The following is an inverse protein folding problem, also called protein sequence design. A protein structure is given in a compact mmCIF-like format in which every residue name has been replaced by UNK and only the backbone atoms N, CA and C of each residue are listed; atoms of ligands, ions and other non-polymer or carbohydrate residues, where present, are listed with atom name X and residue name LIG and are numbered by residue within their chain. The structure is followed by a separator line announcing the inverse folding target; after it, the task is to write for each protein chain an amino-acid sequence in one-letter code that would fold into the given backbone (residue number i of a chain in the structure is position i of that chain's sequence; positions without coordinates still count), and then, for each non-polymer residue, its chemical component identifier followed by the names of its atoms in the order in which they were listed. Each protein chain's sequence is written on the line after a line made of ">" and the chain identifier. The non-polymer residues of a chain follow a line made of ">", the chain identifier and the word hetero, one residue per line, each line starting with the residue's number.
data_IF_973909703332
#
_entry.id   IF_973909703332
#
_cell.length_a   1.000
_cell.length_b   1.000
_cell.length_c   1.000
_cell.angle_alpha   90.00
_cell.angle_beta   90.00
_cell.angle_gamma   90.00
#
_symmetry.space_group_name_H-M   'P 1'
#
loop_
_entity.id
_entity.type
_entity.pdbx_description
1 polymer ?
#
# COMPACT_ATOMS: atom_id res chain seq x y z
N UNK A 1 26.37 -10.19 12.43
CA UNK A 1 25.18 -10.71 12.45
C UNK A 1 25.65 -11.50 10.82
N UNK A 2 25.30 -12.46 10.51
CA UNK A 2 25.40 -13.57 9.24
C UNK A 2 24.45 -12.95 8.33
N UNK A 3 24.45 -12.58 6.79
CA UNK A 3 24.08 -12.29 5.86
C UNK A 3 22.78 -12.73 5.42
N UNK A 4 22.91 -14.40 5.78
CA UNK A 4 22.00 -15.19 5.69
C UNK A 4 20.99 -15.39 6.18
N UNK A 5 21.00 -14.83 7.78
CA UNK A 5 19.96 -14.91 8.95
C UNK A 5 19.34 -13.26 8.47
N UNK A 6 20.06 -12.25 7.98
CA UNK A 6 19.38 -11.27 7.50
C UNK A 6 18.28 -11.15 5.76
N UNK A 7 18.82 -11.56 4.95
CA UNK A 7 17.92 -12.08 4.01
C UNK A 7 16.98 -13.05 3.95
N UNK A 8 17.04 -14.03 4.84
CA UNK A 8 16.05 -14.70 5.59
C UNK A 8 14.98 -13.71 6.24
N UNK A 9 15.10 -13.38 7.26
CA UNK A 9 14.24 -12.33 7.61
C UNK A 9 13.48 -11.32 7.26
N UNK A 10 14.32 -11.14 5.92
CA UNK A 10 13.61 -9.96 4.82
C UNK A 10 12.74 -10.81 4.14
N UNK A 11 13.13 -11.64 3.77
CA UNK A 11 11.73 -12.78 2.82
C UNK A 11 11.14 -13.09 3.27
N UNK A 12 11.04 -13.24 4.86
CA UNK A 12 9.89 -13.48 5.66
C UNK A 12 8.78 -12.32 5.61
N UNK A 13 9.34 -11.37 5.83
CA UNK A 13 8.73 -9.68 6.23
C UNK A 13 8.13 -9.50 4.96
N UNK A 14 8.80 -9.44 3.81
CA UNK A 14 8.28 -9.25 2.59
C UNK A 14 7.23 -10.09 2.39
N UNK A 15 6.74 -11.29 2.45
CA UNK A 15 6.70 -12.30 2.40
C UNK A 15 4.88 -12.13 2.49
N UNK A 16 4.52 -11.39 3.78
CA UNK A 16 3.99 -11.26 4.15
C UNK A 16 2.56 -9.73 3.80
N UNK A 17 3.81 -9.15 3.54
CA UNK A 17 3.28 -7.47 3.21
C UNK A 17 1.62 -7.47 2.90
N UNK A 18 1.78 -7.61 1.40
CA UNK A 18 0.66 -7.64 0.66
C UNK A 18 -0.65 -8.27 1.28
N UNK A 19 -0.82 -9.54 1.76
CA UNK A 19 -1.64 -9.52 2.54
C UNK A 19 -2.04 -9.43 3.79
N UNK A 20 -1.02 -8.37 4.44
CA UNK A 20 -1.43 -8.27 5.41
C UNK A 20 -2.23 -6.44 5.69
N UNK A 21 -1.78 -6.14 4.53
CA UNK A 21 -2.05 -4.32 4.28
C UNK A 21 -3.01 -4.29 3.27
N UNK A 22 -3.07 -4.63 2.31
CA UNK A 22 -3.83 -4.83 1.07
C UNK A 22 -5.68 -5.66 1.44
N UNK A 23 -6.29 -4.37 1.03
CA UNK A 23 -7.84 -4.60 1.47
C UNK A 23 -8.15 -4.12 0.56
N UNK A 24 -10.18 -4.49 0.72
CA UNK A 24 -10.99 -3.87 -0.20
C UNK A 24 -11.59 -2.68 0.09
N UNK A 25 -11.69 -2.00 -0.44
CA UNK A 25 -12.36 -0.65 -0.26
C UNK A 25 -13.35 -0.46 -1.80
N UNK A 26 -13.44 -1.38 -1.93
CA UNK A 26 -14.52 -1.06 -3.24
C UNK A 26 -15.66 -0.36 -2.86
N UNK A 27 -16.49 -1.37 -1.65
CA UNK A 27 -17.84 -0.80 -1.09
C UNK A 27 -17.54 0.76 -0.81
N UNK A 28 -16.81 1.22 0.11
CA UNK A 28 -16.69 2.50 0.43
C UNK A 28 -16.23 3.31 -0.79
N UNK A 29 -15.66 3.07 -1.47
CA UNK A 29 -15.35 4.11 -2.57
C UNK A 29 -16.88 4.12 -3.52
N UNK A 30 -18.16 2.82 -4.02
CA UNK A 30 -19.08 2.84 -4.34
C UNK A 30 -19.56 3.58 -3.37
N UNK A 31 -19.71 3.68 -2.33
CA UNK A 31 -20.86 4.29 -1.60
C UNK A 31 -20.32 5.97 -2.14
N UNK A 32 -19.03 6.42 -1.27
CA UNK A 32 -18.15 7.93 -2.08
C UNK A 32 -18.67 8.60 -3.68
N UNK A 33 -18.86 7.52 -4.42
CA UNK A 33 -19.00 7.93 -5.72
C UNK A 33 -20.72 8.26 -6.06
N UNK A 34 -21.68 7.21 -4.81
CA UNK A 34 -23.07 7.63 -5.05
C UNK A 34 -23.18 9.38 -4.20
N UNK A 35 -23.10 9.13 -3.34
CA UNK A 35 -22.66 10.45 -1.82
C UNK A 35 -22.54 11.39 -3.05
N UNK A 36 -21.46 11.41 -4.21
CA UNK A 36 -21.17 12.98 -4.84
C UNK A 36 -21.71 12.71 -6.35
N UNK A 37 -22.67 11.76 -6.43
CA UNK A 37 -23.20 11.80 -8.26
C UNK A 37 -22.37 11.66 -9.51
N UNK A 38 -20.87 10.72 -8.93
CA UNK A 38 -19.68 11.07 -9.90
C UNK A 38 -20.26 10.09 -10.91
N UNK A 39 -20.03 10.11 -12.19
CA UNK A 39 -20.33 9.69 -13.45
C UNK A 39 -19.07 9.67 -14.56
N UNK A 40 -18.94 8.57 -15.24
CA UNK A 40 -17.07 8.26 -16.08
C UNK A 40 -18.12 8.84 -17.30
N UNK A 41 -17.02 9.28 -18.47
CA UNK A 41 -17.26 10.32 -19.00
C UNK A 41 -18.53 9.43 -20.32
N UNK A 42 -19.07 8.27 -20.29
CA UNK A 42 -20.09 8.02 -21.25
C UNK A 42 -21.26 7.38 -20.61
N UNK A 43 -21.22 8.67 -18.99
CA UNK A 43 -22.49 8.68 -18.15
C UNK A 43 -22.99 7.55 -17.39
N UNK A 44 -21.98 6.59 -17.31
CA UNK A 44 -21.82 5.38 -16.84
C UNK A 44 -22.02 6.03 -14.96
N UNK A 45 -22.68 5.77 -14.06
CA UNK A 45 -22.93 6.25 -12.47
C UNK A 45 -21.12 5.50 -11.94
N UNK A 46 -20.45 5.86 -11.42
CA UNK A 46 -19.00 5.73 -10.85
C UNK A 46 -18.80 4.74 -9.98
N UNK A 47 -20.08 4.28 -8.90
CA UNK A 47 -20.64 3.79 -7.94
C UNK A 47 -20.21 1.95 -8.86
N UNK A 48 -21.06 2.41 -9.91
CA UNK A 48 -20.72 0.72 -10.59
C UNK A 48 -19.48 0.04 -11.26
N UNK A 49 -19.06 1.36 -11.55
CA UNK A 49 -17.05 0.70 -11.76
C UNK A 49 -16.45 0.61 -10.41
N UNK A 50 -16.62 1.02 -9.12
CA UNK A 50 -16.09 0.68 -8.13
C UNK A 50 -16.58 -0.78 -7.23
N UNK A 51 -17.36 -1.02 -8.00
CA UNK A 51 -17.63 -2.52 -7.24
C UNK A 51 -17.00 -3.66 -7.79
N UNK A 52 -16.18 -4.45 -7.46
CA UNK A 52 -15.34 -5.04 -7.87
C UNK A 52 -13.60 -4.76 -8.42
N UNK A 53 -13.89 -3.85 -8.46
CA UNK A 53 -12.46 -3.05 -8.63
C UNK A 53 -11.05 -3.55 -7.93
N UNK A 54 -11.19 -4.07 -6.77
CA UNK A 54 -10.43 -4.23 -5.44
C UNK A 54 -8.90 -5.50 -7.02
N UNK A 55 -8.91 -6.10 -7.16
CA UNK A 55 -8.62 -6.64 -7.89
C UNK A 55 -7.62 -6.25 -9.03
N UNK A 56 -7.92 -5.06 -9.52
CA UNK A 56 -7.20 -4.31 -10.82
C UNK A 56 -6.87 -3.09 -9.83
N UNK A 57 -6.92 -2.58 -8.95
CA UNK A 57 -6.51 -1.93 -8.26
C UNK A 57 -5.45 -2.12 -7.42
N UNK A 58 -5.30 -3.48 -6.80
CA UNK A 58 -4.52 -4.03 -6.29
C UNK A 58 -3.23 -4.48 -7.34
N UNK A 59 -3.75 -5.02 -8.51
CA UNK A 59 -2.54 -4.81 -9.44
C UNK A 59 -2.30 -3.68 -9.98
N UNK A 60 -2.80 -2.66 -10.09
CA UNK A 60 -1.91 -1.41 -10.45
C UNK A 60 -0.78 -0.63 -9.38
N UNK A 61 -1.07 -0.84 -7.95
CA UNK A 61 -0.38 -0.65 -6.99
C UNK A 61 0.67 -1.30 -7.14
N UNK A 62 0.64 -2.55 -7.11
CA UNK A 62 1.56 -3.29 -6.93
C UNK A 62 2.83 -4.29 -8.09
N UNK A 63 2.00 -3.69 -9.31
CA UNK A 63 2.86 -4.18 -10.54
C UNK A 63 4.30 -3.26 -10.36
N UNK A 64 4.50 -2.56 -9.96
CA UNK A 64 5.64 -1.76 -9.42
C UNK A 64 6.28 -1.40 -8.63
N UNK A 65 5.62 -2.13 -7.12
CA UNK A 65 6.13 -1.65 -6.14
C UNK A 65 7.50 -2.95 -5.52
N UNK A 66 8.18 -1.97 -5.34
CA UNK A 66 9.48 -2.76 -5.07
C UNK A 66 9.95 -2.35 -3.69
N UNK A 67 9.63 -3.25 -2.34
CA UNK A 67 9.98 -2.82 -0.96
C UNK A 67 11.22 -3.26 -0.75
N UNK A 68 11.91 -1.27 -0.39
CA UNK A 68 13.71 -1.27 -0.34
C UNK A 68 14.18 -1.33 1.30
N UNK A 69 15.04 -2.09 1.76
CA UNK A 69 15.34 -2.35 3.41
C UNK A 69 15.95 -0.93 3.59
N UNK A 70 16.44 -0.08 3.15
CA UNK A 70 17.62 0.68 3.06
C UNK A 70 17.41 1.70 3.59
N UNK A 71 16.24 2.44 4.29
CA UNK A 71 15.37 3.03 4.82
C UNK A 71 14.33 2.66 5.85
N UNK A 72 14.43 1.38 6.63
CA UNK A 72 13.38 0.47 7.28
C UNK A 72 14.65 1.06 8.13
N UNK A 73 13.63 1.18 9.99
CA UNK A 73 14.40 1.26 11.00
C UNK A 73 13.36 0.50 11.74
N UNK A 74 13.60 0.39 13.12
CA UNK A 74 12.81 -0.24 14.33
C UNK A 74 11.27 0.21 14.01
N UNK A 75 10.37 0.34 14.42
CA UNK A 75 8.94 0.65 14.87
C UNK A 75 8.57 -0.16 16.18
N UNK A 76 7.79 0.67 17.40
CA UNK A 76 7.66 0.25 18.17
C UNK A 76 6.08 0.50 18.51
N UNK A 77 5.97 1.54 17.57
CA UNK A 77 4.44 2.46 18.27
C UNK A 77 3.02 1.53 17.10
N UNK A 78 3.59 0.28 16.44
CA UNK A 78 2.45 -0.38 15.19
C UNK A 78 2.30 0.42 14.05
N UNK A 79 1.54 -0.06 13.11
CA UNK A 79 1.46 0.55 12.02
C UNK A 79 0.17 1.30 11.65
N UNK A 80 -1.04 1.23 12.63
CA UNK A 80 -2.36 1.69 12.21
C UNK A 80 -2.28 3.11 11.37
N UNK A 81 -2.02 3.98 11.92
CA UNK A 81 -1.80 5.78 11.52
C UNK A 81 -1.25 5.11 9.85
N UNK A 82 -0.40 4.69 9.36
CA UNK A 82 0.07 4.52 7.84
C UNK A 82 -0.69 3.50 7.16
N UNK A 83 -1.35 2.52 7.74
CA UNK A 83 -2.38 1.13 7.25
C UNK A 83 -3.54 2.59 6.74
N UNK A 84 -4.42 3.70 8.06
CA UNK A 84 -4.96 4.44 7.11
C UNK A 84 -4.96 5.32 6.25
N UNK A 85 -3.61 6.09 6.48
CA UNK A 85 -3.03 6.27 5.15
C UNK A 85 -3.17 5.87 3.64
N UNK A 86 -2.75 4.67 4.09
CA UNK A 86 -2.80 3.95 2.58
C UNK A 86 -3.44 3.73 2.44
N UNK A 87 -5.10 3.04 3.10
CA UNK A 87 -6.05 2.55 2.35
C UNK A 87 -6.87 3.86 2.56
N UNK A 88 -6.69 4.90 2.13
CA UNK A 88 -7.50 6.07 2.50
C UNK A 88 -7.01 6.92 1.19
N UNK A 89 -5.86 6.18 0.86
CA UNK A 89 -5.33 6.44 -0.82
C UNK A 89 -5.70 5.74 -1.57
N UNK A 90 -5.56 4.32 -1.16
CA UNK A 90 -6.52 3.41 -2.48
C UNK A 90 -7.89 3.76 -2.45
N UNK A 91 -8.62 4.24 -1.79
CA UNK A 91 -10.10 4.44 -1.72
C UNK A 91 -10.04 6.40 -2.79
N UNK A 92 -9.36 6.78 -2.59
CA UNK A 92 -8.98 7.95 -3.61
C UNK A 92 -8.65 7.26 -5.17
N UNK A 93 -7.87 6.44 -5.34
CA UNK A 93 -7.39 6.15 -6.40
C UNK A 93 -8.72 5.00 -6.92
N UNK A 94 -9.25 4.09 -6.14
CA UNK A 94 -10.44 3.91 -6.70
C UNK A 94 -11.56 4.79 -7.68
N UNK A 95 -11.79 5.59 -6.67
CA UNK A 95 -12.88 6.77 -7.11
C UNK A 95 -12.49 7.17 -7.93
N UNK A 96 -10.98 7.79 -8.32
CA UNK A 96 -10.61 8.76 -9.25
C UNK A 96 -10.78 7.80 -10.86
N UNK A 97 -10.21 6.23 -10.38
CA UNK A 97 -10.46 5.34 -11.80
C UNK A 97 -11.95 5.39 -11.94
N UNK A 98 -12.88 5.06 -11.24
CA UNK A 98 -14.37 5.06 -11.49
C UNK A 98 -14.31 6.41 -12.20
N UNK A 99 -14.23 7.99 -11.87
CA UNK A 99 -14.99 8.64 -12.32
C UNK A 99 -14.22 8.98 -13.68
N UNK A 100 -13.08 8.53 -13.92
CA UNK A 100 -12.65 8.29 -15.18
C UNK A 100 -13.10 7.07 -16.45
N UNK A 101 -13.99 6.73 -15.75
CA UNK A 101 -14.25 5.32 -16.91
C UNK A 101 -12.56 4.40 -17.01
N UNK A 102 -12.45 4.27 -15.79
CA UNK A 102 -10.85 3.35 -16.33
C UNK A 102 -9.89 3.92 -17.10
N UNK A 103 -10.06 5.30 -17.05
CA UNK A 103 -8.54 5.71 -18.02
C UNK A 103 -7.71 6.56 -17.39
N UNK A 104 -6.25 6.53 -17.79
CA UNK A 104 -5.06 6.40 -17.27
C UNK A 104 -4.61 8.67 -17.35
N UNK A 105 -6.17 9.03 -17.15
CA UNK A 105 -6.37 10.70 -16.86
C UNK A 105 -5.11 10.90 -16.10
N UNK A 106 -4.58 12.36 -16.04
CA UNK A 106 -3.80 13.25 -14.86
C UNK A 106 -4.07 13.04 -13.68
N UNK A 107 -5.79 12.60 -13.38
CA UNK A 107 -5.70 13.13 -11.87
C UNK A 107 -5.60 11.57 -11.41
N UNK A 108 -5.86 10.41 -12.39
CA UNK A 108 -5.47 9.37 -11.79
C UNK A 108 -4.21 9.06 -11.79
N UNK A 109 -3.67 9.34 -12.60
CA UNK A 109 -1.88 9.24 -12.35
C UNK A 109 -1.49 10.01 -10.73
N UNK A 110 -1.95 11.09 -10.77
CA UNK A 110 -1.61 12.00 -9.33
C UNK A 110 -1.88 10.97 -8.25
N UNK A 111 -3.55 10.54 -8.36
CA UNK A 111 -3.75 9.33 -7.09
C UNK A 111 -3.07 8.16 -7.28
N UNK A 112 -2.83 7.82 -8.15
CA UNK A 112 -1.77 6.10 -8.35
C UNK A 112 0.02 6.70 -7.56
N UNK A 113 0.42 8.03 -8.36
CA UNK A 113 1.66 8.45 -7.35
C UNK A 113 1.97 8.54 -5.86
N UNK A 114 0.07 9.23 -5.05
CA UNK A 114 -0.03 9.43 -4.11
C UNK A 114 -0.21 8.00 -3.20
N UNK A 115 -0.78 7.06 -4.06
CA UNK A 115 -1.27 5.50 -3.15
C UNK A 115 0.18 5.04 -3.33
N UNK A 116 1.01 4.92 -4.02
CA UNK A 116 2.27 4.38 -4.30
C UNK A 116 3.14 5.52 -3.00
N UNK A 117 3.22 6.29 -3.00
CA UNK A 117 4.07 6.90 -1.96
C UNK A 117 3.67 6.28 -0.25
N UNK A 118 2.24 6.32 0.04
CA UNK A 118 1.61 5.73 0.87
C UNK A 118 2.24 4.34 1.22
N UNK A 119 1.85 3.32 0.15
CA UNK A 119 2.20 2.32 0.23
C UNK A 119 3.69 1.80 0.69
N UNK A 120 4.35 2.46 -0.11
CA UNK A 120 5.92 2.92 0.64
C UNK A 120 6.36 3.34 2.18
N UNK A 121 5.41 4.48 2.72
CA UNK A 121 5.93 4.90 3.68
C UNK A 121 5.05 3.52 5.13
N UNK A 122 4.19 2.97 4.33
CA UNK A 122 3.34 1.79 5.35
C UNK A 122 4.37 0.62 5.37
N UNK A 123 5.23 0.45 4.15
CA UNK A 123 6.06 -0.65 3.65
C UNK A 123 7.26 -0.22 4.96
N UNK A 124 7.93 0.98 5.37
CA UNK A 124 8.96 1.48 6.14
C UNK A 124 8.45 0.99 7.60
N UNK A 125 7.13 1.47 7.77
CA UNK A 125 6.53 0.75 9.44
C UNK A 125 6.37 -0.02 9.72
N UNK A 126 5.88 -0.98 9.01
CA UNK A 126 5.18 -2.28 8.87
C UNK A 126 6.26 -3.13 8.99
N UNK A 127 7.24 -2.89 8.23
CA UNK A 127 8.80 -4.03 8.02
C UNK A 127 9.52 -3.81 9.61
N UNK A 128 9.81 -1.84 9.35
CA UNK A 128 9.84 -2.21 11.03
C UNK A 128 9.99 -2.73 11.91
N UNK A 129 8.48 -2.37 12.32
CA UNK A 129 7.73 -2.93 13.35
C UNK A 129 7.45 -4.57 13.15
N UNK A 130 7.03 -5.69 12.10
CA UNK A 130 7.61 -6.93 12.45
C UNK A 130 9.03 -6.88 13.09
N UNK A 131 9.91 -6.30 12.60
CA UNK A 131 11.38 -6.54 13.03
C UNK A 131 11.84 -6.74 14.68
N UNK A 132 10.55 -5.97 15.58
CA UNK A 132 10.29 -5.67 16.87
C UNK A 132 9.51 -7.10 17.10
N UNK A 133 9.18 -8.21 16.75
CA UNK A 133 7.71 -8.59 17.39
C UNK A 133 8.94 -10.31 17.58
N UNK A 134 9.66 -10.60 17.02
CA UNK A 134 10.88 -11.75 17.47
C UNK A 134 12.06 -11.56 16.97
N UNK A 135 13.01 -11.88 18.03
CA UNK A 135 14.18 -11.99 17.79
C UNK A 135 15.04 -12.68 16.26
N UNK A 136 14.36 -13.42 15.52
CA UNK A 136 14.39 -13.85 14.22
C UNK A 136 14.36 -13.11 13.02
N UNK A 137 13.17 -11.74 13.15
CA UNK A 137 12.70 -10.75 12.57
C UNK A 137 13.87 -9.84 13.04
N UNK A 138 14.11 -9.32 14.27
CA UNK A 138 15.24 -8.02 14.32
C UNK A 138 16.36 -8.17 13.73
N UNK A 139 16.77 -9.46 12.61
CA UNK A 139 17.89 -9.59 12.48
C UNK A 139 17.97 -8.70 10.74
N UNK A 140 16.21 -8.60 10.19
CA UNK A 140 16.48 -7.87 9.10
C UNK A 140 16.53 -6.23 9.15
N UNK A 141 16.53 -5.39 9.84
CA UNK A 141 17.17 -4.31 10.42
C UNK A 141 18.62 -4.02 11.02
N UNK A 142 19.33 -3.52 10.23
CA UNK A 142 20.46 -3.05 10.20
C UNK A 142 20.68 -1.38 11.21
N UNK A 143 20.92 -1.69 12.37
CA UNK A 143 20.65 -0.49 12.99
C UNK A 143 22.23 0.42 13.04
N UNK A 144 23.26 -0.51 13.12
CA UNK A 144 24.38 -0.90 13.54
C UNK A 144 25.53 -1.46 12.49
N UNK A 145 25.33 -1.26 11.31
CA UNK A 145 26.57 -1.62 10.26
C UNK A 145 27.34 -0.48 10.18
N UNK A 146 28.62 -0.31 10.90
CA UNK A 146 29.95 0.12 11.01
C UNK A 146 29.61 1.61 11.42
N UNK A 147 29.56 1.99 12.81
CA UNK A 147 31.06 2.92 13.29
C UNK A 147 32.09 2.24 13.54
N UNK A 148 33.16 2.27 12.30
CA UNK A 148 34.25 1.60 12.62
C UNK A 148 35.12 2.99 12.95
#
# INVERSE_FOLDING_TARGET
>A
MSKAARDSARVVIQARFQESVDRDVSGLAAQQCGERDLRAPDGTPAQLLCLGSHPGVTRLLWRDFVPGWDEVVYVYDGTRSEQARYLNAKLHLTVALAAAGDEATPGVQAALSHARQTLHALWLVWAGYQATTTDALAQAVTEFEDVR
#
